data_IF_161874739787
#
_entry.id   IF_161874739787
#
_cell.length_a   1.000
_cell.length_b   1.000
_cell.length_c   1.000
_cell.angle_alpha   90.00
_cell.angle_beta   90.00
_cell.angle_gamma   90.00
#
_symmetry.space_group_name_H-M   'P 1'
#
loop_
_entity.id
_entity.type
_entity.pdbx_description
1 polymer ?
#
# COMPACT_ATOMS: atom_id res chain seq x y z
N UNK A 1 -25.20 -31.72 -6.98
CA UNK A 1 -24.02 -31.85 -7.60
C UNK A 1 -24.12 -30.74 -9.00
N UNK A 2 -22.91 -29.80 -8.94
CA UNK A 2 -23.05 -28.49 -10.00
C UNK A 2 -22.48 -29.34 -11.34
N UNK A 3 -23.74 -28.98 -12.18
CA UNK A 3 -22.83 -30.17 -14.01
C UNK A 3 -22.58 -28.60 -14.47
N UNK A 4 -22.52 -27.24 -14.06
CA UNK A 4 -22.12 -26.08 -14.87
C UNK A 4 -21.27 -25.11 -14.08
N UNK A 5 -20.49 -24.60 -14.25
CA UNK A 5 -19.58 -23.68 -13.60
C UNK A 5 -20.52 -22.18 -13.54
N UNK A 6 -21.04 -21.87 -12.50
CA UNK A 6 -21.47 -20.77 -12.32
C UNK A 6 -20.78 -19.27 -12.50
N UNK A 7 -19.65 -19.49 -13.19
CA UNK A 7 -18.89 -17.75 -13.62
C UNK A 7 -18.52 -17.45 -15.23
N UNK A 8 -18.47 -19.33 -15.31
CA UNK A 8 -18.40 -19.49 -16.87
C UNK A 8 -19.43 -20.11 -17.79
N UNK A 9 -20.41 -21.01 -17.34
CA UNK A 9 -21.39 -21.93 -17.76
C UNK A 9 -20.45 -23.01 -18.44
N UNK A 10 -19.45 -23.00 -18.27
CA UNK A 10 -18.75 -24.85 -18.72
C UNK A 10 -19.01 -25.60 -17.76
N UNK A 11 -19.28 -26.84 -18.95
CA UNK A 11 -19.26 -28.26 -18.05
C UNK A 11 -17.81 -28.34 -16.88
N UNK A 12 -18.57 -29.15 -15.78
CA UNK A 12 -17.48 -28.66 -14.84
C UNK A 12 -17.19 -30.60 -15.28
N UNK A 13 -15.95 -31.20 -14.46
CA UNK A 13 -15.35 -32.44 -14.30
C UNK A 13 -15.63 -32.93 -13.01
N UNK A 14 -15.89 -34.33 -13.01
CA UNK A 14 -16.19 -34.67 -11.68
C UNK A 14 -15.20 -34.47 -10.57
N UNK A 15 -15.98 -34.29 -9.47
CA UNK A 15 -15.68 -34.02 -8.48
C UNK A 15 -13.84 -34.89 -7.70
N UNK A 16 -13.12 -34.01 -7.47
CA UNK A 16 -11.78 -34.71 -6.92
C UNK A 16 -11.89 -35.41 -5.56
N UNK A 17 -11.00 -36.01 -5.21
CA UNK A 17 -11.28 -36.98 -4.04
C UNK A 17 -11.08 -36.34 -2.86
N UNK A 18 -11.00 -34.66 -2.73
CA UNK A 18 -11.37 -34.15 -1.52
C UNK A 18 -12.90 -33.82 -1.89
N UNK A 19 -13.68 -34.25 -2.38
CA UNK A 19 -15.39 -33.88 -2.56
C UNK A 19 -15.42 -32.25 -3.28
N UNK A 20 -14.36 -31.36 -3.45
CA UNK A 20 -14.81 -30.56 -4.42
C UNK A 20 -14.50 -30.68 -5.83
N UNK A 21 -15.21 -29.74 -6.56
CA UNK A 21 -15.42 -29.58 -8.10
C UNK A 21 -14.75 -28.28 -8.62
N UNK A 22 -13.71 -28.60 -9.49
CA UNK A 22 -12.81 -27.54 -9.81
C UNK A 22 -13.28 -26.92 -11.41
N UNK A 23 -13.36 -26.07 -11.70
CA UNK A 23 -13.42 -25.80 -13.70
C UNK A 23 -12.38 -25.22 -14.06
N UNK A 24 -12.05 -26.19 -15.10
CA UNK A 24 -10.92 -25.81 -15.40
C UNK A 24 -10.63 -25.06 -16.38
N UNK A 25 -11.42 -23.89 -16.84
CA UNK A 25 -11.66 -22.89 -17.58
C UNK A 25 -11.26 -21.64 -17.17
N UNK A 26 -12.00 -21.73 -16.17
CA UNK A 26 -11.69 -20.16 -15.17
C UNK A 26 -11.54 -20.36 -13.73
N UNK A 27 -10.92 -21.86 -12.96
CA UNK A 27 -10.03 -22.01 -12.12
C UNK A 27 -11.54 -21.74 -10.72
N UNK A 28 -12.93 -21.96 -11.02
CA UNK A 28 -13.50 -21.73 -10.22
C UNK A 28 -13.94 -22.39 -9.21
N UNK A 29 -13.92 -23.42 -8.08
CA UNK A 29 -14.32 -24.08 -7.29
C UNK A 29 -14.95 -23.63 -6.07
N UNK A 30 -15.90 -25.48 -6.31
CA UNK A 30 -16.74 -25.22 -5.23
C UNK A 30 -16.12 -25.78 -3.33
N UNK A 31 -17.22 -25.14 -2.57
CA UNK A 31 -16.73 -25.59 -1.26
C UNK A 31 -16.45 -26.96 -0.88
N UNK A 32 -15.76 -27.67 -0.26
CA UNK A 32 -16.03 -28.91 0.42
C UNK A 32 -16.73 -28.93 0.90
N UNK A 33 -18.21 -29.95 0.41
CA UNK A 33 -19.39 -30.70 1.02
C UNK A 33 -19.28 -31.64 2.21
N UNK A 34 -18.41 -31.38 3.63
CA UNK A 34 -18.41 -32.42 4.54
C UNK A 34 -19.53 -33.12 5.01
N UNK A 35 -19.46 -34.18 4.38
CA UNK A 35 -20.53 -35.74 3.97
C UNK A 35 -20.69 -35.94 5.74
N UNK A 36 -21.45 -35.68 6.72
CA UNK A 36 -22.49 -35.75 7.11
C UNK A 36 -22.40 -37.38 8.18
N UNK A 37 -21.57 -37.93 8.44
CA UNK A 37 -21.46 -38.97 9.64
C UNK A 37 -21.58 -38.94 10.97
N UNK A 38 -22.49 -38.81 12.01
CA UNK A 38 -22.14 -38.75 13.05
C UNK A 38 -21.84 -39.56 14.17
N UNK A 39 -21.45 -40.04 15.32
CA UNK A 39 -22.00 -39.33 16.66
C UNK A 39 -21.08 -39.04 18.01
N UNK A 40 -21.61 -38.28 18.66
CA UNK A 40 -21.68 -37.91 20.41
C UNK A 40 -20.52 -37.28 20.63
N UNK A 41 -20.34 -36.33 21.42
CA UNK A 41 -21.00 -36.52 23.06
C UNK A 41 -20.70 -34.69 23.57
N UNK A 42 -21.72 -34.73 24.50
CA UNK A 42 -21.89 -33.71 25.20
C UNK A 42 -20.48 -32.28 25.56
N UNK A 43 -21.39 -31.17 25.15
CA UNK A 43 -21.72 -30.38 26.73
C UNK A 43 -21.43 -29.88 27.76
N UNK A 44 -20.26 -29.06 27.67
CA UNK A 44 -19.15 -28.19 28.63
C UNK A 44 -19.31 -27.07 28.28
N UNK A 45 -19.77 -25.92 29.39
CA UNK A 45 -20.25 -25.15 28.78
C UNK A 45 -18.77 -24.28 28.23
N UNK A 46 -19.44 -22.67 27.90
CA UNK A 46 -18.26 -22.06 27.05
C UNK A 46 -17.18 -21.47 28.35
N UNK A 47 -16.58 -20.39 27.94
CA UNK A 47 -15.28 -19.78 28.45
C UNK A 47 -14.01 -20.93 28.76
N UNK A 48 -14.25 -22.00 29.28
CA UNK A 48 -13.24 -22.60 29.42
C UNK A 48 -12.08 -23.04 28.34
N UNK A 49 -12.63 -23.42 27.25
CA UNK A 49 -12.00 -23.64 26.09
C UNK A 49 -11.04 -23.21 25.06
N UNK A 50 -11.99 -21.78 25.33
CA UNK A 50 -11.20 -20.33 24.69
C UNK A 50 -10.05 -20.04 25.67
N UNK A 51 -9.78 -20.10 26.27
CA UNK A 51 -8.75 -20.28 27.70
C UNK A 51 -7.51 -21.09 27.25
N UNK A 52 -8.02 -22.01 27.25
CA UNK A 52 -6.58 -23.15 27.06
C UNK A 52 -6.10 -23.20 25.33
N UNK A 53 -7.18 -22.63 24.29
CA UNK A 53 -6.46 -22.35 22.95
C UNK A 53 -5.34 -21.33 22.67
N UNK A 54 -5.91 -19.78 23.92
CA UNK A 54 -5.27 -18.70 24.24
C UNK A 54 -4.03 -19.06 24.33
N UNK A 55 -4.10 -19.93 25.74
CA UNK A 55 -2.33 -20.32 26.51
C UNK A 55 -1.67 -21.12 25.72
N UNK A 56 -2.24 -21.81 24.90
CA UNK A 56 -1.09 -22.66 23.91
C UNK A 56 -0.81 -21.79 22.56
N UNK A 57 -1.35 -20.62 22.17
CA UNK A 57 -1.00 -19.89 21.03
C UNK A 57 0.08 -18.84 21.98
N UNK A 58 0.23 -18.29 23.16
CA UNK A 58 0.98 -17.32 24.45
C UNK A 58 2.46 -17.93 24.27
N UNK A 59 1.78 -19.51 24.71
CA UNK A 59 3.07 -20.50 25.24
C UNK A 59 4.20 -20.18 23.69
N UNK A 60 3.40 -20.67 22.52
CA UNK A 60 4.67 -20.71 21.10
C UNK A 60 5.00 -19.37 21.52
N UNK A 61 4.33 -18.34 21.18
CA UNK A 61 4.90 -16.92 21.26
C UNK A 61 6.10 -16.79 22.14
N UNK A 62 5.44 -16.85 23.52
CA UNK A 62 6.47 -16.67 24.51
C UNK A 62 7.94 -17.49 24.33
N UNK A 63 7.79 -18.68 23.71
CA UNK A 63 9.23 -19.81 23.34
C UNK A 63 9.74 -19.14 22.23
N UNK A 64 9.27 -18.21 21.53
CA UNK A 64 9.78 -17.92 20.11
C UNK A 64 10.46 -16.32 20.43
N UNK A 65 9.75 -15.41 21.61
CA UNK A 65 10.14 -14.06 21.84
C UNK A 65 11.82 -14.38 22.93
N UNK A 66 11.15 -15.36 23.93
CA UNK A 66 12.43 -15.99 24.99
C UNK A 66 13.37 -16.51 23.93
N UNK A 67 13.81 -17.34 22.79
CA UNK A 67 14.70 -17.22 22.40
C UNK A 67 15.38 -16.43 21.10
N UNK A 68 14.36 -15.28 20.73
CA UNK A 68 15.07 -13.73 20.30
C UNK A 68 15.33 -13.03 21.27
N UNK A 69 14.84 -13.37 22.58
CA UNK A 69 15.43 -12.17 23.46
C UNK A 69 16.87 -12.62 23.90
N UNK A 70 17.15 -14.13 24.20
CA UNK A 70 19.00 -14.39 24.21
C UNK A 70 19.18 -14.22 23.42
N UNK A 71 19.27 -14.42 22.14
CA UNK A 71 20.22 -13.88 21.33
C UNK A 71 20.43 -12.27 21.33
N UNK A 72 19.47 -11.42 21.69
CA UNK A 72 19.39 -10.07 21.88
C UNK A 72 20.16 -9.19 23.41
N UNK A 73 19.94 -10.07 24.68
CA UNK A 73 20.71 -10.02 25.48
C UNK A 73 22.36 -10.37 25.46
N UNK A 74 22.53 -11.29 24.73
CA UNK A 74 23.72 -12.24 24.62
C UNK A 74 24.38 -11.24 23.74
N UNK A 75 24.20 -10.43 22.85
CA UNK A 75 24.67 -9.64 22.07
C UNK A 75 24.72 -8.34 23.30
N UNK A 76 24.25 -7.78 23.43
CA UNK A 76 23.95 -6.36 25.11
C UNK A 76 24.79 -6.94 25.85
N UNK A 77 25.07 -8.17 26.18
CA UNK A 77 26.34 -7.94 27.12
C UNK A 77 27.93 -8.36 26.59
N UNK A 78 27.77 -8.35 25.79
CA UNK A 78 29.21 -8.83 24.97
C UNK A 78 29.63 -6.92 24.19
N UNK A 79 28.80 -5.91 24.33
CA UNK A 79 28.83 -4.82 24.17
C UNK A 79 29.38 -4.38 25.27
N UNK A 80 29.10 -4.26 26.76
CA UNK A 80 29.88 -4.05 27.69
C UNK A 80 31.89 -4.41 28.45
N UNK A 81 32.14 -4.93 27.02
CA UNK A 81 33.51 -5.32 27.62
C UNK A 81 34.18 -4.24 26.80
N UNK A 82 34.29 -2.81 26.47
CA UNK A 82 35.04 -1.76 25.38
C UNK A 82 34.62 -0.66 26.02
N UNK A 83 35.26 -0.45 27.36
CA UNK A 83 35.23 0.71 28.34
C UNK A 83 36.17 1.73 28.29
N UNK A 84 36.32 2.35 27.00
CA UNK A 84 37.10 3.69 26.92
C UNK A 84 36.20 4.22 25.42
N UNK A 85 34.72 4.87 25.63
CA UNK A 85 35.03 5.93 25.02
C UNK A 85 33.88 6.44 25.55
N UNK A 86 34.16 7.66 25.94
CA UNK A 86 33.45 8.97 26.98
C UNK A 86 32.34 9.07 25.83
N UNK A 87 31.27 8.95 27.09
CA UNK A 87 29.70 9.19 26.36
C UNK A 87 28.89 10.15 25.63
N UNK A 88 29.57 11.24 26.34
CA UNK A 88 29.30 12.69 25.94
C UNK A 88 29.22 12.76 24.40
N UNK A 89 30.19 12.56 23.47
CA UNK A 89 30.65 13.02 22.12
C UNK A 89 29.56 12.14 21.43
N UNK A 90 29.55 10.72 21.49
CA UNK A 90 28.64 9.76 20.65
C UNK A 90 27.04 10.73 20.65
N UNK A 91 26.78 11.05 21.88
CA UNK A 91 25.52 11.54 21.32
C UNK A 91 25.14 13.00 20.72
N UNK A 92 26.49 13.84 20.93
CA UNK A 92 26.63 15.06 20.38
C UNK A 92 26.85 14.70 18.50
N UNK A 93 27.97 13.49 17.80
CA UNK A 93 27.62 13.05 16.33
C UNK A 93 26.16 12.69 16.32
N UNK A 94 25.53 11.75 17.09
CA UNK A 94 24.46 11.49 16.62
C UNK A 94 23.25 12.71 16.59
N UNK A 95 23.38 13.39 17.81
CA UNK A 95 22.47 14.80 17.23
C UNK A 95 23.15 15.27 15.80
N UNK A 96 23.84 15.66 15.58
CA UNK A 96 24.47 16.20 14.12
C UNK A 96 23.82 15.52 13.30
N UNK A 97 24.38 14.45 12.92
CA UNK A 97 23.81 13.55 12.12
C UNK A 97 22.47 13.35 11.79
N UNK A 98 21.72 13.44 12.91
CA UNK A 98 20.00 13.33 12.84
C UNK A 98 19.64 14.98 12.82
N UNK A 99 20.14 16.19 13.04
CA UNK A 99 19.78 17.24 12.55
C UNK A 99 20.11 17.12 11.29
N UNK A 100 21.56 16.97 10.50
CA UNK A 100 21.68 16.76 9.39
C UNK A 100 20.78 15.22 8.32
N UNK A 101 20.37 14.33 9.13
CA UNK A 101 19.55 13.75 8.12
C UNK A 101 17.85 14.63 8.30
N UNK A 102 17.47 15.17 9.16
CA UNK A 102 16.36 15.90 9.20
C UNK A 102 16.26 16.71 7.93
N UNK A 103 17.46 17.76 7.82
CA UNK A 103 17.69 18.58 7.04
C UNK A 103 17.42 17.69 5.40
N UNK A 104 18.15 16.26 5.30
CA UNK A 104 18.14 15.88 4.35
C UNK A 104 17.18 14.62 3.88
N UNK A 105 16.00 14.58 4.97
CA UNK A 105 14.96 14.63 4.89
C UNK A 105 13.96 15.59 3.81
N UNK A 106 13.49 14.94 2.63
CA UNK A 106 12.83 16.19 1.86
C UNK A 106 11.34 16.08 2.68
N UNK A 107 11.02 17.54 2.87
CA UNK A 107 9.72 18.02 3.69
C UNK A 107 8.73 17.17 2.33
N UNK A 108 8.96 16.28 1.47
CA UNK A 108 7.04 16.14 0.39
C UNK A 108 6.74 14.93 1.40
N UNK A 109 6.93 14.67 2.36
CA UNK A 109 6.31 13.65 3.44
C UNK A 109 4.91 14.73 3.71
N UNK A 110 5.14 15.63 3.58
CA UNK A 110 3.95 16.59 3.98
C UNK A 110 2.39 17.61 3.04
N UNK A 111 2.85 16.87 1.87
CA UNK A 111 1.91 17.29 0.93
C UNK A 111 0.72 16.08 0.65
N UNK A 112 0.24 15.29 1.73
CA UNK A 112 -0.87 14.93 1.64
C UNK A 112 -2.45 15.54 1.08
N UNK A 113 -2.22 16.86 1.59
CA UNK A 113 -2.91 17.79 0.69
C UNK A 113 -2.89 17.91 -0.55
N UNK A 114 -1.83 17.56 -1.23
CA UNK A 114 -2.11 18.04 -2.92
C UNK A 114 -1.26 16.46 -3.26
N UNK A 115 -2.55 15.62 -3.96
CA UNK A 115 -1.34 14.34 -4.21
C UNK A 115 -0.81 14.67 -5.64
N UNK A 116 0.14 14.12 -6.59
CA UNK A 116 0.55 13.90 -7.64
C UNK A 116 -0.59 13.30 -8.55
N UNK A 117 -0.74 14.23 -9.65
CA UNK A 117 -1.78 13.81 -10.24
C UNK A 117 -1.33 13.66 -11.70
N UNK A 118 -1.94 12.65 -12.96
CA UNK A 118 -1.72 12.68 -14.26
C UNK A 118 -1.97 13.54 -15.04
N UNK A 119 -1.63 13.81 -16.31
CA UNK A 119 -2.23 14.71 -17.11
C UNK A 119 -3.98 14.60 -17.07
N UNK A 120 -4.59 13.83 -17.28
CA UNK A 120 -6.08 13.53 -17.52
C UNK A 120 -6.62 13.72 -16.27
N UNK A 121 -6.32 13.39 -14.93
CA UNK A 121 -6.62 14.08 -13.86
C UNK A 121 -6.64 15.50 -13.88
N UNK A 122 -5.23 16.20 -13.51
CA UNK A 122 -5.20 17.50 -13.83
C UNK A 122 -6.17 18.22 -15.05
N UNK A 123 -6.38 17.94 -16.17
CA UNK A 123 -7.20 18.54 -16.67
C UNK A 123 -8.63 18.14 -16.73
N UNK A 124 -9.09 16.80 -15.87
CA UNK A 124 -10.37 17.20 -14.89
C UNK A 124 -10.54 18.20 -13.90
N UNK A 125 -9.31 18.30 -13.14
CA UNK A 125 -9.29 19.42 -11.96
C UNK A 125 -9.77 20.62 -12.45
N UNK A 126 -8.84 21.05 -13.62
CA UNK A 126 -9.54 22.35 -14.36
C UNK A 126 -10.60 22.60 -14.86
N UNK A 127 -11.84 21.49 -14.39
CA UNK A 127 -13.04 21.30 -14.97
C UNK A 127 -12.98 21.21 -16.45
N UNK A 128 -12.30 20.23 -17.19
CA UNK A 128 -12.35 20.22 -18.69
C UNK A 128 -12.99 18.76 -18.55
N UNK A 129 -13.16 17.70 -19.21
CA UNK A 129 -14.11 16.35 -20.03
C UNK A 129 -12.66 15.93 -20.62
N UNK A 130 -12.36 14.97 -20.32
CA UNK A 130 -11.33 13.25 -21.04
C UNK A 130 -12.38 13.31 -22.02
N UNK A 131 -13.71 12.60 -21.76
CA UNK A 131 -14.17 11.94 -22.71
C UNK A 131 -14.78 12.83 -23.89
N UNK A 132 -15.10 14.13 -23.89
CA UNK A 132 -15.35 15.93 -24.95
C UNK A 132 -13.89 15.61 -25.43
N UNK A 133 -13.87 15.52 -26.71
CA UNK A 133 -12.27 15.95 -27.47
C UNK A 133 -12.67 17.56 -27.43
N UNK A 134 -13.21 18.06 -27.45
CA UNK A 134 -14.00 19.59 -27.70
C UNK A 134 -13.93 20.49 -26.35
N UNK A 135 -13.50 19.78 -25.41
CA UNK A 135 -13.21 20.26 -24.18
C UNK A 135 -12.00 20.92 -23.79
N UNK A 136 -12.15 21.93 -23.27
CA UNK A 136 -11.06 22.95 -23.07
C UNK A 136 -10.99 23.89 -21.60
N UNK A 137 -9.90 24.08 -21.67
CA UNK A 137 -9.56 23.87 -20.19
C UNK A 137 -8.89 25.64 -20.01
N UNK A 138 -9.40 26.50 -19.28
CA UNK A 138 -8.92 27.76 -19.05
C UNK A 138 -7.60 28.63 -18.30
N UNK A 139 -6.37 29.19 -18.45
CA UNK A 139 -5.56 29.35 -17.65
C UNK A 139 -6.63 30.06 -16.30
N UNK A 140 -5.42 30.50 -15.40
CA UNK A 140 -5.98 30.95 -14.11
C UNK A 140 -6.46 33.01 -14.49
N UNK A 141 -5.98 33.17 -15.57
CA UNK A 141 -6.25 34.75 -16.27
C UNK A 141 -7.10 34.86 -17.51
N UNK A 142 -8.11 33.46 -17.54
CA UNK A 142 -8.79 33.43 -18.60
C UNK A 142 -8.22 33.75 -20.22
N UNK A 143 -7.00 33.98 -20.21
CA UNK A 143 -6.11 34.56 -21.52
C UNK A 143 -6.31 33.24 -22.15
N UNK A 144 -5.54 32.03 -22.41
CA UNK A 144 -5.65 31.27 -22.53
C UNK A 144 -6.21 30.25 -22.76
N UNK A 145 -6.40 28.97 -23.61
CA UNK A 145 -7.65 27.97 -23.92
C UNK A 145 -6.56 27.21 -24.55
N UNK A 146 -6.60 25.97 -23.41
CA UNK A 146 -5.95 24.58 -23.81
C UNK A 146 -7.21 23.42 -24.19
N UNK A 147 -7.26 22.71 -25.13
CA UNK A 147 -8.03 21.43 -25.36
C UNK A 147 -6.86 20.57 -24.86
N UNK A 148 -7.49 19.18 -24.61
CA UNK A 148 -6.65 18.21 -23.93
C UNK A 148 -5.57 17.57 -24.87
N UNK A 149 -6.01 17.63 -26.05
CA UNK A 149 -4.67 17.35 -27.17
C UNK A 149 -3.07 17.72 -27.10
N UNK A 150 -3.49 18.96 -26.63
CA UNK A 150 -2.09 20.39 -26.83
C UNK A 150 -2.17 20.48 -25.36
N UNK A 151 -2.81 19.77 -24.28
CA UNK A 151 -2.60 20.22 -22.68
C UNK A 151 -1.38 18.81 -22.08
N UNK A 152 -1.48 17.79 -23.42
CA UNK A 152 -0.40 16.38 -23.24
C UNK A 152 0.85 16.52 -24.05
N UNK A 153 0.75 18.24 -24.66
CA UNK A 153 2.10 18.31 -24.99
C UNK A 153 2.93 19.40 -24.41
N UNK A 154 2.59 19.69 -23.48
CA UNK A 154 3.54 20.51 -23.01
C UNK A 154 4.32 20.12 -22.38
N UNK A 155 5.49 21.12 -22.28
CA UNK A 155 6.94 20.32 -21.76
C UNK A 155 8.02 21.31 -20.67
N UNK A 156 7.05 22.60 -20.85
CA UNK A 156 7.44 23.81 -20.27
C UNK A 156 6.74 23.64 -19.11
N UNK A 157 7.62 23.89 -17.60
CA UNK A 157 6.66 24.24 -16.35
C UNK A 157 5.71 25.53 -16.16
N UNK A 158 6.48 26.31 -16.97
CA UNK A 158 6.11 27.46 -17.20
C UNK A 158 4.31 27.37 -17.55
N UNK A 159 4.21 26.83 -18.68
CA UNK A 159 2.90 26.65 -19.46
C UNK A 159 1.89 25.85 -18.23
N UNK A 160 2.68 25.14 -17.44
CA UNK A 160 1.36 24.70 -16.27
C UNK A 160 1.37 25.44 -15.31
N UNK A 161 2.02 26.45 -15.37
CA UNK A 161 2.16 27.69 -14.10
C UNK A 161 0.68 28.57 -14.25
N UNK A 162 0.74 28.68 -15.72
CA UNK A 162 -0.42 29.26 -15.84
C UNK A 162 -1.75 29.12 -15.50
N UNK A 163 -2.28 28.00 -15.59
CA UNK A 163 -2.99 27.26 -15.07
C UNK A 163 -3.13 26.56 -13.52
N UNK A 164 -2.29 27.45 -12.98
CA UNK A 164 -2.19 26.90 -11.69
C UNK A 164 -1.52 25.34 -11.40
N UNK A 165 -0.81 24.61 -11.63
CA UNK A 165 -0.04 23.81 -12.00
C UNK A 165 1.29 23.64 -11.61
N UNK A 166 1.84 22.87 -11.21
CA UNK A 166 3.36 22.49 -10.91
C UNK A 166 3.76 21.13 -11.52
N UNK A 167 4.57 21.17 -12.08
CA UNK A 167 5.49 20.15 -12.65
C UNK A 167 6.47 19.65 -12.53
N UNK A 168 6.69 18.63 -12.17
CA UNK A 168 8.00 17.71 -12.15
C UNK A 168 8.71 16.90 -13.32
N UNK A 169 9.61 17.30 -13.76
CA UNK A 169 10.69 16.86 -15.12
C UNK A 169 10.80 15.24 -14.89
N UNK A 170 11.40 14.60 -13.26
CA UNK A 170 11.80 14.08 -12.87
C UNK A 170 10.85 12.97 -12.55
N UNK A 171 9.70 12.81 -12.25
CA UNK A 171 8.61 12.25 -12.18
C UNK A 171 7.93 11.88 -14.07
N UNK A 172 7.81 12.77 -13.96
CA UNK A 172 7.76 12.57 -16.08
C UNK A 172 8.43 11.14 -16.72
N UNK A 173 10.10 11.53 -16.52
CA UNK A 173 10.45 10.93 -16.85
C UNK A 173 10.76 8.97 -16.21
N UNK A 174 10.25 9.27 -15.30
CA UNK A 174 9.99 8.01 -14.37
C UNK A 174 8.81 7.57 -14.72
N UNK A 175 8.16 7.85 -15.62
CA UNK A 175 6.57 7.62 -15.70
C UNK A 175 5.50 7.31 -14.51
N UNK A 176 5.73 8.46 -13.70
CA UNK A 176 4.53 8.82 -12.48
C UNK A 176 3.89 9.54 -12.30
N UNK A 177 2.95 9.91 -11.75
CA UNK A 177 2.07 11.22 -11.88
C UNK A 177 2.86 12.20 -11.86
N UNK A 178 3.01 13.16 -12.13
CA UNK A 178 4.11 14.45 -12.18
C UNK A 178 3.53 15.80 -12.02
N UNK A 179 1.84 16.34 -12.34
CA UNK A 179 1.68 17.19 -12.30
C UNK A 179 0.78 17.74 -10.21
N UNK A 180 1.05 18.61 -10.11
CA UNK A 180 0.26 18.93 -8.95
C UNK A 180 -0.55 20.57 -8.80
N UNK A 181 -1.29 20.37 -7.78
CA UNK A 181 -1.85 21.78 -7.38
C UNK A 181 -0.61 22.78 -7.18
N UNK A 182 -0.59 24.06 -7.49
CA UNK A 182 0.37 25.01 -6.98
C UNK A 182 -0.23 25.51 -5.82
N UNK A 183 0.82 26.18 -4.63
CA UNK A 183 0.21 26.50 -3.60
C UNK A 183 -0.69 28.04 -4.38
N UNK A 184 -1.66 27.76 -3.96
CA UNK A 184 -2.35 29.30 -3.69
C UNK A 184 -2.22 30.26 -1.93
N UNK A 185 -1.04 31.22 -2.15
CA UNK A 185 -0.57 31.52 -0.98
C UNK A 185 -1.76 33.00 -0.92
#
# INVERSE_FOLDING_TARGET
MLETCPRCSNRLGPPLKSGRQVCAHCGWSSAAIASHNNPSSQEGAGVGSILQVCGRILKRIFQYVGSLFQVWMGKLQKSKQNSNIKPGNMVKGLTDKLSSLEQAIPTEVSDSKRPWMTVEEAFVHLGGDVRLPTSIVHSLDGRSRVPLARFREYYSEQEFKAYGLEMSLERRRAHKPWLRVLPQD
#
